data_IF_113815332153
#
_entry.id   IF_113815332153
#
_cell.length_a   1.000
_cell.length_b   1.000
_cell.length_c   1.000
_cell.angle_alpha   90.00
_cell.angle_beta   90.00
_cell.angle_gamma   90.00
#
_symmetry.space_group_name_H-M   'P 1'
#
loop_
_entity.id
_entity.type
_entity.pdbx_description
1 polymer ?
#
# COMPACT_ATOMS: atom_id res chain seq x y z
N UNK A 1 -2.96 24.82 24.83
CA UNK A 1 -2.49 24.77 23.65
C UNK A 1 -3.37 24.72 22.92
N UNK A 2 -3.13 25.51 21.89
CA UNK A 2 -4.16 25.83 20.89
C UNK A 2 -3.97 25.06 19.90
N UNK A 3 -4.87 23.82 19.96
CA UNK A 3 -4.38 23.31 18.04
C UNK A 3 -5.14 23.76 17.28
N UNK A 4 -5.08 25.05 16.52
CA UNK A 4 -5.23 25.58 15.30
C UNK A 4 -4.54 24.49 14.23
N UNK A 5 -5.19 23.87 13.96
CA UNK A 5 -5.17 22.36 12.79
C UNK A 5 -5.17 23.17 11.67
N UNK A 6 -4.03 23.57 10.90
CA UNK A 6 -4.57 24.07 9.49
C UNK A 6 -4.23 22.49 8.62
N UNK A 7 -5.66 22.32 8.41
CA UNK A 7 -6.18 20.91 7.69
C UNK A 7 -5.15 20.53 6.33
N UNK A 8 -4.52 21.33 5.87
CA UNK A 8 -3.90 21.31 4.65
C UNK A 8 -2.78 19.98 4.81
N UNK A 9 -1.99 20.14 6.24
CA UNK A 9 -0.63 19.33 6.22
C UNK A 9 -1.20 17.72 6.49
N UNK A 10 -2.34 17.39 6.22
CA UNK A 10 -2.88 15.84 6.36
C UNK A 10 -3.09 15.58 4.64
N UNK A 11 -3.69 16.52 3.99
CA UNK A 11 -3.59 16.02 2.24
C UNK A 11 -2.81 15.73 1.57
N UNK A 12 -3.34 14.92 0.91
CA UNK A 12 -1.65 14.05 -0.24
C UNK A 12 -1.31 15.57 -1.49
N UNK A 13 -0.08 15.78 -1.72
CA UNK A 13 0.09 16.90 -3.05
C UNK A 13 -0.62 16.17 -4.39
N UNK A 14 -1.06 16.98 -5.27
CA UNK A 14 -1.79 16.52 -6.33
C UNK A 14 -0.38 16.14 -6.93
N UNK A 15 -0.30 14.74 -7.41
CA UNK A 15 1.39 14.51 -7.86
C UNK A 15 1.40 14.87 -9.70
N UNK A 16 2.90 14.98 -9.50
CA UNK A 16 2.77 15.19 -11.62
C UNK A 16 2.39 14.43 -11.94
N UNK A 17 1.99 14.97 -13.00
CA UNK A 17 1.26 13.35 -14.12
C UNK A 17 2.03 12.43 -15.00
N UNK A 18 2.36 11.56 -15.11
CA UNK A 18 2.76 10.44 -15.20
C UNK A 18 2.12 9.95 -16.48
N UNK A 19 1.57 10.38 -17.18
CA UNK A 19 0.58 10.27 -18.64
C UNK A 19 -0.84 10.66 -18.85
N UNK A 20 -1.20 10.89 -20.13
CA UNK A 20 -2.00 11.24 -20.45
C UNK A 20 -3.66 11.21 -19.43
N UNK A 21 -4.29 10.11 -18.74
CA UNK A 21 -4.56 9.49 -17.81
C UNK A 21 -4.72 10.65 -16.83
N UNK A 22 -3.40 10.81 -16.10
CA UNK A 22 -3.74 11.14 -14.81
C UNK A 22 -2.88 13.27 -15.18
N UNK A 23 -2.92 13.39 -16.31
CA UNK A 23 -2.65 14.49 -16.54
C UNK A 23 -4.26 15.68 -16.87
N UNK A 24 -5.04 14.51 -17.86
CA UNK A 24 -6.53 15.03 -17.36
C UNK A 24 -7.29 14.92 -16.24
N UNK A 25 -6.88 13.72 -15.26
CA UNK A 25 -7.66 13.66 -14.02
C UNK A 25 -7.15 14.75 -13.26
N UNK A 26 -6.19 14.84 -13.15
CA UNK A 26 -5.83 16.62 -12.52
C UNK A 26 -6.46 17.60 -12.78
N UNK A 27 -6.06 17.50 -14.12
CA UNK A 27 -7.10 19.13 -14.90
C UNK A 27 -8.78 18.84 -14.22
N UNK A 28 -9.47 17.63 -14.28
CA UNK A 28 -10.76 17.64 -13.34
C UNK A 28 -11.05 17.57 -12.39
N UNK A 29 -9.95 17.18 -11.41
CA UNK A 29 -9.81 17.34 -10.05
C UNK A 29 -9.41 18.50 -9.25
N UNK A 30 -8.46 19.25 -10.14
CA UNK A 30 -8.26 20.55 -9.63
C UNK A 30 -9.37 22.11 -10.95
N UNK A 31 -10.12 21.60 -11.31
CA UNK A 31 -11.26 21.86 -12.26
C UNK A 31 -12.59 22.94 -10.96
N UNK A 32 -13.00 23.31 -11.36
CA UNK A 32 -14.77 23.71 -10.68
C UNK A 32 -15.88 22.58 -10.68
N UNK A 33 -15.90 22.07 -9.83
CA UNK A 33 -16.80 20.50 -9.53
C UNK A 33 -18.04 20.65 -10.38
N UNK A 34 -18.74 22.24 -10.18
CA UNK A 34 -19.71 22.66 -10.50
C UNK A 34 -19.77 22.85 -11.98
N UNK A 35 -18.74 23.06 -12.75
CA UNK A 35 -18.35 23.06 -14.10
C UNK A 35 -17.68 22.09 -15.07
N UNK A 36 -17.32 21.45 -14.37
CA UNK A 36 -16.34 19.77 -15.22
C UNK A 36 -17.06 18.80 -15.55
N UNK A 37 -18.05 18.86 -15.37
CA UNK A 37 -19.15 17.97 -16.35
C UNK A 37 -18.50 17.00 -17.61
N UNK A 38 -18.21 18.28 -18.18
CA UNK A 38 -17.64 18.63 -19.77
C UNK A 38 -16.45 17.65 -20.10
N UNK A 39 -15.17 17.08 -19.26
CA UNK A 39 -14.17 16.61 -19.45
C UNK A 39 -14.42 15.49 -19.10
N UNK A 40 -15.47 14.37 -18.17
CA UNK A 40 -15.00 13.41 -17.81
C UNK A 40 -15.42 12.14 -19.25
N UNK A 41 -16.18 12.72 -19.97
CA UNK A 41 -16.04 11.39 -21.18
C UNK A 41 -15.01 11.34 -22.06
N UNK A 42 -13.99 11.91 -22.03
CA UNK A 42 -12.37 12.24 -22.29
C UNK A 42 -11.76 11.12 -21.45
N UNK A 43 -11.90 12.01 -19.97
CA UNK A 43 -11.22 10.61 -18.99
C UNK A 43 -11.57 9.45 -18.90
N UNK A 44 -13.16 9.13 -19.14
CA UNK A 44 -13.20 8.26 -19.06
C UNK A 44 -12.58 7.05 -20.68
N UNK A 45 -12.56 7.94 -21.80
CA UNK A 45 -11.88 7.38 -22.62
C UNK A 45 -10.40 7.10 -22.64
N UNK A 46 -9.68 8.09 -22.25
CA UNK A 46 -8.11 7.98 -21.76
C UNK A 46 -7.77 6.90 -20.89
N UNK A 47 -9.08 6.47 -19.37
CA UNK A 47 -9.01 5.11 -18.61
C UNK A 47 -8.38 4.00 -19.35
N UNK A 48 -9.91 3.65 -20.28
CA UNK A 48 -9.93 2.72 -21.53
C UNK A 48 -8.47 2.21 -22.26
N UNK A 49 -7.97 3.24 -22.84
CA UNK A 49 -6.74 3.78 -23.83
C UNK A 49 -5.65 2.98 -23.10
N UNK A 50 -5.34 3.86 -21.54
CA UNK A 50 -4.14 3.09 -20.87
C UNK A 50 -4.52 1.51 -20.35
N UNK A 51 -5.46 1.35 -19.99
CA UNK A 51 -6.15 -0.02 -19.58
C UNK A 51 -5.58 -1.30 -20.59
N UNK A 52 -5.60 -0.60 -22.08
CA UNK A 52 -5.71 -1.58 -23.84
C UNK A 52 -4.16 -1.73 -23.40
N UNK A 53 -3.92 -0.59 -23.35
CA UNK A 53 -2.03 0.05 -23.67
C UNK A 53 -1.07 -1.46 -22.83
N UNK A 54 -1.47 -1.04 -21.52
CA UNK A 54 -0.75 -1.66 -20.56
C UNK A 54 -1.31 -3.69 -20.31
N UNK A 55 -2.62 -3.38 -20.46
CA UNK A 55 -2.87 -4.72 -20.70
C UNK A 55 -2.79 -6.12 -22.00
N UNK A 56 -2.32 -5.29 -23.02
CA UNK A 56 -1.46 -5.99 -23.91
C UNK A 56 0.13 -6.63 -23.90
N UNK A 57 0.54 -5.79 -22.39
CA UNK A 57 1.49 -6.52 -22.60
C UNK A 57 1.75 -7.44 -21.38
N UNK A 58 0.51 -7.96 -20.88
CA UNK A 58 0.54 -8.60 -19.59
C UNK A 58 0.02 -8.20 -18.49
N UNK A 59 0.06 -8.95 -17.13
CA UNK A 59 -0.69 -8.31 -15.96
C UNK A 59 0.12 -7.71 -15.27
N UNK A 60 1.71 -7.93 -15.10
CA UNK A 60 2.83 -7.14 -14.80
C UNK A 60 2.89 -5.73 -15.33
N UNK A 61 2.22 -6.02 -16.53
CA UNK A 61 2.73 -4.36 -17.30
C UNK A 61 1.52 -3.49 -16.97
N UNK A 62 0.43 -4.02 -16.43
CA UNK A 62 -0.93 -2.95 -16.02
C UNK A 62 -0.30 -2.98 -14.05
N UNK A 63 0.49 -3.37 -13.56
CA UNK A 63 0.56 -3.90 -12.16
C UNK A 63 1.72 -2.46 -12.11
N UNK A 64 2.54 -2.36 -13.22
CA UNK A 64 3.83 -1.68 -13.29
C UNK A 64 3.64 -0.45 -14.28
N UNK A 65 2.35 0.05 -14.62
CA UNK A 65 1.80 1.15 -15.40
C UNK A 65 1.87 2.58 -14.89
N UNK A 66 2.87 3.52 -14.60
CA UNK A 66 2.86 4.38 -13.84
C UNK A 66 1.54 5.56 -14.13
N UNK A 67 1.05 5.15 -15.06
CA UNK A 67 -0.31 6.45 -15.16
C UNK A 67 -1.88 5.72 -14.60
N UNK A 68 -1.79 4.72 -14.77
CA UNK A 68 -3.07 3.88 -14.52
C UNK A 68 -2.50 3.70 -12.66
N UNK A 69 -1.31 3.16 -12.58
CA UNK A 69 -1.47 3.32 -10.93
C UNK A 69 -1.73 4.42 -10.10
N UNK A 70 -0.57 5.45 -10.90
CA UNK A 70 -1.19 6.61 -9.95
C UNK A 70 -2.78 7.48 -9.96
N UNK A 71 -3.07 7.13 -11.25
CA UNK A 71 -4.38 7.48 -11.60
C UNK A 71 -5.52 7.15 -10.44
N UNK A 72 -5.09 5.30 -10.18
CA UNK A 72 -6.09 4.81 -9.28
C UNK A 72 -5.81 5.44 -7.87
N UNK A 73 -4.41 5.40 -7.89
CA UNK A 73 -3.78 6.45 -6.46
C UNK A 73 -4.29 7.76 -5.91
N UNK A 74 -4.61 8.55 -6.75
CA UNK A 74 -5.54 9.62 -7.00
C UNK A 74 -6.79 9.78 -6.30
N UNK A 75 -7.71 8.40 -7.04
CA UNK A 75 -9.15 8.44 -7.26
C UNK A 75 -9.24 7.82 -5.71
N UNK A 76 -8.30 6.76 -5.38
CA UNK A 76 -8.83 6.06 -3.92
C UNK A 76 -8.26 7.03 -2.81
N UNK A 77 -7.36 8.35 -3.13
CA UNK A 77 -7.04 9.29 -1.91
C UNK A 77 -8.05 9.88 -1.74
N UNK A 78 -9.20 10.18 -2.56
CA UNK A 78 -10.57 11.12 -2.16
C UNK A 78 -11.24 10.19 -0.98
N UNK A 79 -10.97 8.98 -0.75
CA UNK A 79 -11.74 8.57 0.07
C UNK A 79 -10.66 8.43 1.14
N UNK A 80 -9.38 8.69 1.67
CA UNK A 80 -8.64 9.04 2.91
C UNK A 80 -8.83 10.25 3.03
N UNK A 81 -7.52 11.05 2.88
CA UNK A 81 -7.44 12.60 3.38
C UNK A 81 -7.39 13.34 1.94
N UNK A 82 -8.15 13.10 0.61
CA UNK A 82 -7.91 13.83 -0.49
C UNK A 82 -6.32 14.39 -1.16
N UNK A 83 -6.80 15.20 -1.38
CA UNK A 83 -5.80 15.77 -2.41
C UNK A 83 -5.60 17.12 -1.94
N UNK A 84 -4.32 18.19 -2.17
CA UNK A 84 -4.85 19.49 -2.30
C UNK A 84 -5.54 20.17 -3.30
N UNK A 85 -6.32 20.98 -2.59
CA UNK A 85 -6.92 22.14 -3.85
C UNK A 85 -7.95 21.05 -4.69
N UNK A 86 -8.29 20.40 -4.09
CA UNK A 86 -9.40 19.13 -4.32
C UNK A 86 -10.29 19.41 -3.84
N UNK A 87 -12.21 19.45 -4.38
CA UNK A 87 -13.37 19.81 -3.69
C UNK A 87 -13.07 18.28 -2.89
N UNK A 88 -14.14 17.69 -1.92
CA UNK A 88 -14.41 16.49 -1.14
C UNK A 88 -15.86 16.07 -1.68
N UNK A 89 -16.67 17.18 -3.13
CA UNK A 89 -17.35 16.51 -3.16
C UNK A 89 -17.19 15.24 -4.38
N UNK A 90 -16.28 15.63 -5.02
CA UNK A 90 -15.45 14.27 -5.91
C UNK A 90 -15.38 12.91 -5.31
N UNK A 91 -15.53 13.02 -4.16
CA UNK A 91 -15.55 11.56 -3.43
C UNK A 91 -16.43 10.32 -4.09
N UNK A 92 -17.73 10.82 -4.34
CA UNK A 92 -18.65 10.50 -4.63
C UNK A 92 -19.36 10.63 -6.19
N UNK A 93 -18.22 11.91 -6.46
CA UNK A 93 -19.18 12.27 -8.31
C UNK A 93 -19.05 11.24 -9.03
N UNK A 94 -20.51 10.59 -9.42
CA UNK A 94 -20.77 9.43 -10.20
C UNK A 94 -19.54 9.22 -11.25
N UNK A 95 -19.40 10.34 -12.08
CA UNK A 95 -18.63 10.01 -13.46
C UNK A 95 -17.09 9.53 -12.99
N UNK A 96 -16.60 10.45 -11.71
CA UNK A 96 -15.32 9.72 -11.59
C UNK A 96 -15.58 8.33 -10.59
N UNK A 97 -16.82 7.92 -10.07
CA UNK A 97 -16.88 6.51 -9.58
C UNK A 97 -17.02 5.82 -10.93
N UNK A 98 -17.29 6.05 -11.82
CA UNK A 98 -17.16 5.40 -12.98
C UNK A 98 -16.11 4.99 -13.33
N UNK A 99 -14.79 5.87 -13.71
CA UNK A 99 -13.75 5.58 -13.83
C UNK A 99 -12.92 5.08 -13.45
N UNK A 100 -13.18 4.67 -11.74
CA UNK A 100 -11.91 4.19 -11.21
C UNK A 100 -12.86 3.14 -10.97
N UNK A 101 -13.99 2.60 -11.09
CA UNK A 101 -14.80 1.17 -11.36
C UNK A 101 -13.95 0.29 -12.91
N UNK A 102 -13.63 1.18 -13.53
CA UNK A 102 -13.29 0.84 -15.16
C UNK A 102 -11.74 0.41 -14.70
N UNK A 103 -10.85 1.07 -13.77
CA UNK A 103 -9.25 1.03 -13.38
C UNK A 103 -9.40 0.03 -12.32
N UNK A 104 -10.10 -0.02 -11.87
CA UNK A 104 -10.45 -1.15 -11.06
C UNK A 104 -10.72 -2.25 -10.93
N UNK A 105 -11.43 -2.77 -12.50
CA UNK A 105 -11.94 -4.25 -13.01
C UNK A 105 -10.47 -4.51 -13.42
N UNK A 106 -10.15 -3.71 -14.27
CA UNK A 106 -8.74 -4.11 -15.03
C UNK A 106 -7.21 -4.41 -13.56
N UNK A 107 -7.81 -3.91 -12.73
CA UNK A 107 -6.59 -3.61 -11.61
C UNK A 107 -6.40 -5.15 -11.10
N UNK A 108 -8.05 -5.68 -10.77
CA UNK A 108 -8.39 -7.13 -10.22
C UNK A 108 -8.00 -8.20 -10.96
N UNK A 109 -8.01 -7.74 -12.54
CA UNK A 109 -8.32 -9.01 -13.50
C UNK A 109 -6.62 -9.04 -13.43
N UNK A 110 -5.75 -8.43 -13.45
CA UNK A 110 -4.59 -8.04 -13.38
C UNK A 110 -3.44 -8.92 -12.27
N UNK A 111 -4.35 -8.36 -10.93
CA UNK A 111 -3.83 -9.48 -9.84
C UNK A 111 -4.40 -10.66 -9.41
N UNK A 112 -5.53 -11.13 -10.25
CA UNK A 112 -5.84 -12.24 -10.29
C UNK A 112 -4.59 -13.27 -10.98
N UNK A 113 -4.77 -12.56 -12.49
CA UNK A 113 -3.86 -13.42 -13.03
C UNK A 113 -2.40 -13.32 -12.71
N UNK A 114 -1.56 -12.64 -12.17
CA UNK A 114 -0.97 -12.24 -11.33
C UNK A 114 -0.28 -13.41 -10.62
N UNK A 115 -1.31 -14.17 -9.67
CA UNK A 115 -1.34 -14.93 -8.96
C UNK A 115 -1.29 -16.41 -9.19
N UNK A 116 -1.68 -16.07 -10.84
CA UNK A 116 -2.79 -17.73 -10.57
C UNK A 116 -3.53 -18.35 -10.11
N UNK A 117 -4.95 -17.74 -9.73
CA UNK A 117 -6.05 -18.23 -9.44
C UNK A 117 -6.62 -18.99 -9.42
N UNK A 118 -6.35 -19.95 -9.96
CA UNK A 118 -7.11 -21.29 -10.80
C UNK A 118 -7.59 -22.21 -9.69
N UNK A 119 -6.51 -22.25 -8.64
CA UNK A 119 -6.49 -23.34 -7.68
C UNK A 119 -7.75 -23.31 -6.63
N UNK A 120 -8.87 -24.29 -6.61
CA UNK A 120 -9.52 -24.45 -6.31
C UNK A 120 -9.20 -24.62 -5.10
N UNK A 121 -9.28 -23.83 -3.87
CA UNK A 121 -8.79 -24.58 -2.04
C UNK A 121 -9.95 -24.32 -1.44
N UNK A 122 -10.07 -25.95 -0.93
CA UNK A 122 -11.08 -26.34 0.73
C UNK A 122 -10.72 -25.26 1.40
N UNK A 123 -11.70 -24.76 1.81
CA UNK A 123 -11.90 -24.35 2.89
C UNK A 123 -11.42 -24.38 4.22
N UNK A 124 -11.47 -26.10 4.87
CA UNK A 124 -10.68 -26.60 5.61
C UNK A 124 -9.24 -26.40 5.77
N UNK A 125 -8.25 -26.55 4.71
CA UNK A 125 -6.86 -25.72 4.50
C UNK A 125 -6.73 -24.10 4.48
N UNK A 126 -7.36 -23.48 4.63
CA UNK A 126 -6.67 -22.09 4.28
C UNK A 126 -6.18 -21.70 5.50
N UNK A 127 -6.22 -22.07 6.44
CA UNK A 127 -5.20 -21.49 8.02
C UNK A 127 -4.19 -22.53 7.34
N UNK A 128 -3.38 -23.72 7.01
CA UNK A 128 -2.68 -24.19 6.71
C UNK A 128 -1.88 -23.71 5.39
N UNK A 129 -2.45 -23.56 4.23
CA UNK A 129 -2.45 -22.88 3.27
C UNK A 129 -1.51 -21.32 3.54
N UNK A 130 -2.11 -20.97 4.47
CA UNK A 130 -1.79 -19.16 4.46
C UNK A 130 -0.16 -19.45 5.18
N UNK A 131 -0.01 -20.46 6.35
CA UNK A 131 1.09 -20.65 6.87
C UNK A 131 2.41 -20.97 5.98
N UNK A 132 1.71 -22.17 4.73
CA UNK A 132 2.81 -22.15 3.48
C UNK A 132 3.55 -21.39 2.57
N UNK A 133 2.37 -20.64 2.60
CA UNK A 133 2.39 -19.42 1.76
C UNK A 133 3.29 -18.50 2.37
N UNK A 134 3.27 -18.13 3.62
CA UNK A 134 4.37 -17.19 4.69
C UNK A 134 5.46 -17.61 4.79
N UNK A 135 6.09 -18.60 4.69
CA UNK A 135 7.09 -19.19 5.24
C UNK A 135 8.30 -18.68 4.51
N UNK A 136 9.32 -18.68 5.85
CA UNK A 136 10.55 -17.74 5.12
C UNK A 136 10.65 -18.06 3.64
N UNK A 137 11.13 -17.55 2.41
CA UNK A 137 11.69 -17.80 1.31
C UNK A 137 13.59 -17.96 1.88
N UNK A 138 13.65 -19.48 1.17
CA UNK A 138 15.00 -19.80 1.18
C UNK A 138 16.31 -18.85 0.83
N UNK A 139 15.74 -18.07 -0.21
CA UNK A 139 17.24 -17.14 -1.16
C UNK A 139 16.73 -15.85 -0.49
N UNK A 140 18.22 -15.01 0.29
CA UNK A 140 18.28 -13.69 0.50
C UNK A 140 17.33 -13.11 -0.42
N UNK A 141 16.44 -12.43 0.66
CA UNK A 141 15.42 -11.48 -0.29
C UNK A 141 15.82 -10.27 0.33
N UNK A 142 14.74 -9.01 0.30
CA UNK A 142 15.30 -7.50 0.62
C UNK A 142 15.56 -7.41 2.31
N UNK A 143 14.67 -7.96 2.91
CA UNK A 143 15.38 -7.71 4.06
C UNK A 143 16.87 -8.41 4.80
N UNK A 144 17.47 -9.33 3.78
CA UNK A 144 18.11 -10.21 3.96
C UNK A 144 19.58 -8.95 3.21
N UNK A 145 19.41 -8.60 2.33
CA UNK A 145 20.13 -7.53 1.65
C UNK A 145 20.42 -6.21 2.81
N UNK A 146 18.98 -5.90 3.40
CA UNK A 146 19.18 -4.59 3.99
C UNK A 146 20.05 -4.91 5.24
N UNK A 147 19.57 -6.02 6.28
CA UNK A 147 20.66 -6.29 7.12
C UNK A 147 21.72 -6.18 6.92
N UNK A 148 22.53 -7.05 5.62
CA UNK A 148 23.85 -7.27 5.42
C UNK A 148 24.58 -6.35 4.61
N UNK A 149 24.15 -5.65 3.96
CA UNK A 149 24.70 -4.96 2.65
C UNK A 149 24.52 -3.55 2.45
N UNK A 150 23.20 -3.12 2.49
CA UNK A 150 22.50 -1.70 2.40
C UNK A 150 23.48 -0.69 2.96
N UNK A 151 23.60 0.42 1.77
CA UNK A 151 23.93 1.64 2.99
C UNK A 151 22.55 2.58 3.21
N UNK A 152 23.28 3.61 4.04
CA UNK A 152 21.93 4.54 4.43
C UNK A 152 21.30 4.93 3.68
N UNK A 153 21.72 5.30 2.49
CA UNK A 153 20.43 6.04 1.40
C UNK A 153 19.70 4.91 0.90
N UNK A 154 20.09 3.65 0.67
CA UNK A 154 18.93 2.55 0.61
C UNK A 154 17.91 2.22 1.65
N UNK A 155 18.47 2.48 2.71
CA UNK A 155 17.40 2.33 3.75
C UNK A 155 16.27 3.86 3.49
N UNK A 156 16.84 5.00 3.01
CA UNK A 156 15.71 6.17 2.78
C UNK A 156 15.14 6.48 1.46
N UNK A 157 16.12 5.51 0.45
CA UNK A 157 14.77 4.95 -0.29
C UNK A 157 13.79 3.90 -0.19
N UNK A 158 14.15 2.68 0.64
CA UNK A 158 13.13 2.37 1.39
C UNK A 158 12.07 2.77 2.24
N UNK A 159 12.30 3.89 2.84
CA UNK A 159 11.56 5.12 3.68
C UNK A 159 10.37 5.37 2.82
N UNK A 160 11.17 6.02 1.55
CA UNK A 160 10.52 7.34 0.55
C UNK A 160 9.26 6.03 -0.24
N UNK A 161 9.92 4.74 -0.58
CA UNK A 161 9.24 4.15 -1.14
C UNK A 161 7.75 3.37 -0.83
N UNK A 162 8.44 3.07 0.57
CA UNK A 162 6.96 2.45 1.41
C UNK A 162 6.27 3.45 2.01
N UNK A 163 6.50 5.23 2.05
CA UNK A 163 5.80 6.05 2.56
C UNK A 163 4.35 6.10 2.63
N UNK A 164 3.83 6.06 0.85
CA UNK A 164 2.71 6.39 0.10
C UNK A 164 1.90 5.88 1.44
N UNK A 165 2.07 4.46 1.72
CA UNK A 165 1.30 3.61 2.69
C UNK A 165 1.59 3.67 4.12
N UNK A 166 2.92 3.92 4.54
CA UNK A 166 3.29 3.65 5.85
C UNK A 166 2.44 4.97 6.81
N UNK A 167 2.38 6.24 5.96
CA UNK A 167 2.23 7.45 6.73
C UNK A 167 0.53 7.28 6.81
N UNK A 168 0.04 6.14 6.64
CA UNK A 168 -1.35 6.33 7.10
C UNK A 168 -1.72 4.99 7.29
N UNK A 169 -0.45 3.74 7.61
CA UNK A 169 -1.18 2.74 8.44
C UNK A 169 -2.18 2.98 9.62
N UNK A 170 -3.13 2.01 9.54
CA UNK A 170 -3.85 0.77 9.18
C UNK A 170 -5.12 1.02 7.89
N UNK A 171 -5.02 2.35 7.38
CA UNK A 171 -6.39 2.81 6.77
C UNK A 171 -6.98 2.23 6.02
N UNK A 172 -6.29 1.36 4.96
CA UNK A 172 -7.03 0.55 4.09
C UNK A 172 -7.75 -0.77 4.79
N UNK A 173 -7.44 -1.37 5.56
CA UNK A 173 -7.86 -2.28 6.13
C UNK A 173 -8.81 -1.91 7.29
N UNK A 174 -9.01 -0.97 7.31
CA UNK A 174 -10.13 -0.71 8.39
C UNK A 174 -11.43 -0.47 7.69
N UNK A 175 -11.33 -0.43 6.42
CA UNK A 175 -12.17 -0.31 5.42
C UNK A 175 -13.12 -1.77 5.65
N UNK A 176 -12.37 -2.60 6.13
CA UNK A 176 -13.21 -3.91 6.47
C UNK A 176 -14.20 -3.97 7.88
N UNK A 177 -13.60 -3.18 8.52
CA UNK A 177 -14.38 -3.36 9.83
C UNK A 177 -16.20 -3.01 9.82
N UNK A 178 -16.70 -2.31 8.75
CA UNK A 178 -18.22 -2.15 8.84
C UNK A 178 -18.67 -3.54 8.03
N UNK A 179 -17.53 -4.38 7.08
CA UNK A 179 -17.73 -5.34 6.74
C UNK A 179 -18.24 -6.98 7.35
N UNK A 180 -17.51 -6.80 8.23
CA UNK A 180 -17.31 -7.76 9.17
C UNK A 180 -18.86 -8.02 10.07
N UNK A 181 -18.42 -8.97 11.05
CA UNK A 181 -19.50 -9.44 12.39
C UNK A 181 -19.12 -10.32 13.24
N UNK A 182 -19.40 -10.29 14.32
CA UNK A 182 -19.14 -11.45 15.69
C UNK A 182 -17.38 -11.50 15.92
N UNK A 183 -17.38 -12.79 16.06
CA UNK A 183 -15.75 -12.95 16.65
C UNK A 183 -14.59 -12.07 15.52
N UNK A 184 -14.63 -12.54 14.17
CA UNK A 184 -13.87 -12.09 13.34
C UNK A 184 -14.01 -10.38 13.02
N UNK A 185 -14.99 -9.49 13.56
CA UNK A 185 -14.75 -8.63 13.53
C UNK A 185 -13.97 -7.69 15.23
N UNK A 186 -13.79 -8.47 16.03
CA UNK A 186 -13.40 -8.36 17.16
C UNK A 186 -11.96 -8.67 17.31
N UNK A 187 -11.75 -9.51 16.50
CA UNK A 187 -9.96 -10.34 15.82
C UNK A 187 -9.57 -8.97 14.66
N UNK A 188 -10.40 -8.73 13.92
CA UNK A 188 -10.15 -7.34 13.06
C UNK A 188 -9.41 -5.82 13.90
N UNK A 189 -10.55 -5.32 15.04
CA UNK A 189 -10.99 -4.41 16.06
C UNK A 189 -9.37 -4.68 16.80
N UNK A 190 -9.16 -5.73 17.36
CA UNK A 190 -8.19 -5.68 18.32
C UNK A 190 -6.92 -5.40 17.21
N UNK A 191 -6.14 -6.15 16.15
CA UNK A 191 -5.41 -5.88 15.05
C UNK A 191 -5.24 -4.23 15.43
N UNK A 192 -6.38 -4.28 14.04
CA UNK A 192 -6.44 -2.26 14.04
C UNK A 192 -6.17 -1.56 15.51
N UNK A 193 -6.47 -1.82 16.63
CA UNK A 193 -6.45 -1.16 17.77
C UNK A 193 -4.48 -0.71 18.16
N UNK A 194 -4.28 -2.00 17.86
CA UNK A 194 -2.89 -1.70 17.93
C UNK A 194 -1.76 -1.04 16.96
N UNK A 195 -2.46 -1.34 15.82
CA UNK A 195 -2.02 -0.41 14.34
C UNK A 195 -2.02 0.98 14.80
N UNK A 196 -3.52 1.67 15.75
CA UNK A 196 -3.60 2.91 15.93
C UNK A 196 -3.16 3.21 17.44
N UNK A 197 -2.24 2.72 18.26
CA UNK A 197 -1.33 2.47 18.90
C UNK A 197 -2.06 2.84 20.19
N UNK A 198 -3.00 2.01 20.58
CA UNK A 198 -4.24 1.44 22.12
C UNK A 198 -5.04 3.01 21.91
N UNK A 199 -4.80 4.18 21.19
CA UNK A 199 -5.48 5.21 21.74
C UNK A 199 -4.24 6.30 22.26
N UNK A 200 -3.22 5.58 21.72
CA UNK A 200 -2.15 5.94 22.30
C UNK A 200 -1.72 7.53 21.01
N UNK A 201 -1.79 8.17 20.47
CA UNK A 201 -1.07 9.12 19.22
C UNK A 201 0.43 8.85 18.99
N UNK A 202 1.30 8.87 20.15
CA UNK A 202 2.66 8.22 19.72
C UNK A 202 3.40 6.95 19.34
N UNK A 203 2.38 6.01 19.62
CA UNK A 203 2.35 5.02 19.65
C UNK A 203 1.74 4.22 18.24
N UNK A 204 0.62 5.26 17.41
CA UNK A 204 -0.30 5.15 16.12
C UNK A 204 1.78 4.52 15.19
N UNK A 205 1.37 3.49 14.28
CA UNK A 205 2.27 2.60 13.29
C UNK A 205 2.70 3.73 12.55
N UNK A 206 1.90 4.77 11.97
CA UNK A 206 2.18 5.48 11.09
C UNK A 206 2.97 7.05 12.02
N UNK A 207 2.56 7.09 12.42
CA UNK A 207 3.76 8.47 13.79
C UNK A 207 5.29 7.54 14.13
N UNK A 208 5.41 6.11 14.30
CA UNK A 208 6.55 5.87 14.36
C UNK A 208 7.40 5.84 13.10
N UNK A 209 6.53 5.78 12.22
CA UNK A 209 7.55 5.52 10.67
C UNK A 209 7.64 6.74 10.48
N UNK A 210 6.70 8.05 10.54
CA UNK A 210 7.16 9.59 10.01
C UNK A 210 8.50 9.59 11.30
N UNK A 211 8.63 9.08 12.29
CA UNK A 211 9.70 9.29 13.28
C UNK A 211 11.19 8.89 12.86
N UNK A 212 10.82 7.49 12.10
CA UNK A 212 12.25 6.94 10.93
C UNK A 212 12.33 7.59 10.25
N UNK A 213 11.74 8.25 9.50
CA UNK A 213 11.85 9.28 8.13
C UNK A 213 12.87 10.66 9.03
N UNK A 214 12.15 11.17 10.04
CA UNK A 214 12.84 12.29 9.86
C UNK A 214 14.31 12.09 10.95
N UNK A 215 14.41 10.96 11.54
CA UNK A 215 15.56 10.52 11.86
C UNK A 215 16.69 10.40 11.00
N UNK A 216 16.48 9.62 9.78
CA UNK A 216 16.88 9.76 8.58
C UNK A 216 17.17 10.71 7.68
N UNK A 217 16.84 12.22 8.06
CA UNK A 217 16.63 13.34 7.47
C UNK A 217 15.55 13.73 6.06
N UNK A 218 14.53 12.56 6.26
CA UNK A 218 13.44 12.65 5.31
C UNK A 218 12.26 13.42 5.97
N UNK A 219 11.39 14.23 4.74
CA UNK A 219 10.53 15.02 5.08
C UNK A 219 9.22 13.65 5.37
N UNK A 220 8.55 13.81 6.25
CA UNK A 220 7.66 13.11 7.14
C UNK A 220 6.45 13.43 6.49
N UNK A 221 5.81 14.56 5.55
CA UNK A 221 4.37 14.67 5.25
C UNK A 221 3.94 13.68 4.68
N UNK A 222 2.54 13.60 4.79
CA UNK A 222 1.87 12.89 4.28
C UNK A 222 2.01 13.16 2.27
N UNK A 223 2.49 11.91 1.67
CA UNK A 223 2.72 12.12 -0.24
C UNK A 223 3.60 12.88 -0.13
N UNK A 224 4.46 13.69 0.10
CA UNK A 224 5.77 14.32 0.41
C UNK A 224 6.35 13.66 -1.14
N UNK A 225 6.44 12.23 -1.21
CA UNK A 225 7.56 11.73 -2.34
C UNK A 225 6.58 10.49 -3.54
N UNK A 226 5.48 10.97 -3.39
CA UNK A 226 3.95 10.68 -4.34
C UNK A 226 5.25 10.58 -5.46
N UNK A 227 5.65 11.48 -6.16
CA UNK A 227 6.07 11.26 -7.60
C UNK A 227 7.56 10.63 -7.72
N UNK A 228 8.18 10.21 -6.77
CA UNK A 228 9.61 9.12 -6.27
C UNK A 228 8.93 7.84 -6.28
N UNK A 229 7.79 7.97 -5.84
CA UNK A 229 7.53 6.08 -5.48
C UNK A 229 7.56 5.37 -7.07
N UNK A 230 7.65 3.92 -7.45
CA UNK A 230 7.36 3.49 -8.17
C UNK A 230 6.41 2.77 -8.46
N UNK A 231 5.70 2.88 -10.07
CA UNK A 231 4.25 2.37 -10.08
C UNK A 231 3.72 0.89 -8.87
N UNK A 232 4.74 0.26 -9.06
CA UNK A 232 4.61 -1.01 -8.53
C UNK A 232 3.66 -1.08 -6.92
N UNK A 233 5.33 0.39 -6.31
CA UNK A 233 4.78 0.50 -4.80
C UNK A 233 2.93 0.97 -5.08
N UNK A 234 2.40 2.28 -5.53
CA UNK A 234 1.71 2.38 -5.70
C UNK A 234 0.41 1.26 -5.75
N UNK A 235 0.86 -0.01 -6.84
CA UNK A 235 0.06 -0.95 -7.14
C UNK A 235 -0.20 -1.98 -5.56
N UNK A 236 0.70 -1.88 -4.69
CA UNK A 236 0.53 -2.27 -3.63
C UNK A 236 -0.54 -1.53 -2.79
N UNK A 237 -0.31 0.15 -2.60
CA UNK A 237 -1.92 0.47 -1.89
C UNK A 237 -3.03 0.64 -2.58
N UNK A 238 -3.03 0.58 -3.73
CA UNK A 238 -4.29 0.29 -4.71
C UNK A 238 -4.76 -1.06 -4.63
N UNK A 239 -4.12 -1.88 -4.26
CA UNK A 239 -4.79 -3.43 -3.77
C UNK A 239 -5.53 -3.24 -2.88
N UNK A 240 -4.71 -3.01 -1.47
CA UNK A 240 -5.30 -2.88 -0.24
C UNK A 240 -6.57 -1.85 -0.54
N UNK A 241 -6.44 -0.85 -1.44
CA UNK A 241 -7.66 0.47 -1.24
C UNK A 241 -9.16 -0.57 -1.66
N UNK A 242 -8.35 -1.45 -2.89
CA UNK A 242 -9.11 -1.88 -3.87
C UNK A 242 -10.15 -3.29 -2.86
N UNK A 243 -9.09 -3.64 -2.48
CA UNK A 243 -10.10 -4.74 -1.31
C UNK A 243 -10.71 -4.36 0.11
N UNK A 244 -10.15 -3.28 0.52
CA UNK A 244 -10.82 -2.72 1.17
C UNK A 244 -12.34 -1.68 1.01
N UNK A 245 -11.92 -1.03 -0.13
CA UNK A 245 -13.62 -0.21 -0.93
C UNK A 245 -14.53 -1.39 -1.34
N UNK A 246 -14.16 -2.46 -1.17
CA UNK A 246 -14.80 -3.58 -2.40
C UNK A 246 -15.83 -4.66 -1.45
N UNK A 247 -16.85 -4.18 -1.30
CA UNK A 247 -17.66 -5.15 0.22
C UNK A 247 -17.19 -6.75 -0.74
N UNK A 248 -17.46 -7.09 -1.55
CA UNK A 248 -17.60 -8.30 -2.70
C UNK A 248 -15.95 -8.66 -2.71
N UNK A 249 -14.97 -8.20 -2.11
CA UNK A 249 -13.09 -8.18 -1.91
C UNK A 249 -13.28 -8.64 -0.54
N UNK A 250 -14.24 -8.47 0.45
CA UNK A 250 -14.12 -8.84 1.96
C UNK A 250 -13.00 -9.93 2.38
N UNK A 251 -13.39 -10.81 1.23
CA UNK A 251 -12.15 -12.19 2.05
C UNK A 251 -10.83 -11.80 1.29
N UNK A 252 -10.60 -11.31 0.58
CA UNK A 252 -9.30 -10.90 0.26
C UNK A 252 -8.52 -9.38 0.69
N UNK A 253 -9.44 -8.85 1.28
CA UNK A 253 -8.98 -7.87 2.52
C UNK A 253 -8.39 -8.75 4.05
N UNK A 254 -9.80 -9.61 4.15
CA UNK A 254 -8.67 -10.80 5.27
C UNK A 254 -7.37 -11.24 5.66
N UNK A 255 -7.48 -11.77 3.87
CA UNK A 255 -6.00 -12.64 3.65
C UNK A 255 -4.97 -11.66 3.21
N UNK A 256 -5.21 -10.51 3.14
CA UNK A 256 -4.00 -9.04 2.67
C UNK A 256 -3.63 -9.44 4.22
N UNK A 257 -4.16 -8.87 4.92
CA UNK A 257 -4.02 -8.21 6.26
C UNK A 257 -3.48 -9.83 6.81
N UNK A 258 -3.56 -10.82 6.85
CA UNK A 258 -3.31 -12.32 7.85
C UNK A 258 -1.69 -12.22 6.97
N UNK A 259 -2.17 -12.28 5.93
CA UNK A 259 -0.02 -12.34 5.18
C UNK A 259 0.75 -11.28 5.40
N UNK A 260 0.25 -10.22 5.60
CA UNK A 260 0.98 -8.73 5.98
C UNK A 260 1.32 -9.35 7.61
N UNK A 261 0.64 -9.08 8.73
CA UNK A 261 1.07 -10.18 9.76
C UNK A 261 1.85 -11.27 10.10
N UNK A 262 1.69 -12.08 9.42
CA UNK A 262 2.66 -13.39 9.55
C UNK A 262 3.67 -13.20 8.54
N UNK A 263 3.91 -12.31 8.20
CA UNK A 263 5.08 -11.55 7.61
C UNK A 263 6.00 -10.38 7.85
N UNK A 264 5.74 -9.97 9.13
CA UNK A 264 6.03 -8.70 9.08
C UNK A 264 6.90 -9.09 9.90
N UNK A 265 7.21 -9.65 11.46
CA UNK A 265 8.66 -9.79 12.61
C UNK A 265 9.65 -10.06 11.45
N UNK A 266 9.85 -11.00 10.82
CA UNK A 266 11.44 -11.40 10.44
C UNK A 266 12.07 -10.18 9.46
N UNK A 267 11.37 -9.21 8.63
CA UNK A 267 11.88 -8.89 8.08
C UNK A 267 12.01 -7.12 8.75
N UNK A 268 11.52 -6.70 9.79
CA UNK A 268 11.60 -5.80 10.46
C UNK A 268 12.30 -6.20 11.56
N UNK A 269 12.28 -7.28 11.89
CA UNK A 269 14.18 -7.36 12.65
C UNK A 269 15.40 -7.23 11.72
N UNK A 270 15.02 -7.63 10.67
CA UNK A 270 16.47 -7.60 9.86
C UNK A 270 16.51 -6.10 9.38
N UNK A 271 15.61 -5.33 9.34
CA UNK A 271 15.74 -3.66 8.86
C UNK A 271 16.17 -3.21 10.66
N UNK A 272 15.76 -3.62 11.31
CA UNK A 272 16.51 -3.04 12.65
C UNK A 272 17.95 -3.36 12.63
N UNK A 273 18.12 -4.78 12.33
CA UNK A 273 19.45 -4.98 12.45
C UNK A 273 20.80 -4.43 11.61
N UNK A 274 20.06 -4.11 9.92
CA UNK A 274 20.83 -3.04 9.57
C UNK A 274 20.89 -2.09 9.71
N UNK A 275 19.93 -1.04 10.14
CA UNK A 275 19.96 0.18 10.47
C UNK A 275 21.04 0.18 11.92
N UNK A 276 20.90 -0.72 12.79
CA UNK A 276 21.96 -0.51 13.97
C UNK A 276 23.43 -1.08 13.54
N UNK A 277 23.59 -2.07 12.21
CA UNK A 277 25.22 -1.92 11.78
C UNK A 277 25.53 -0.84 11.23
N UNK A 278 24.40 0.21 10.64
CA UNK A 278 25.02 1.01 10.45
C UNK A 278 25.23 2.46 11.08
N UNK A 279 25.03 2.36 12.62
CA UNK A 279 24.83 3.36 13.72
C UNK A 279 23.97 4.29 13.15
N UNK A 280 22.83 3.78 13.03
CA UNK A 280 21.45 4.63 12.98
C UNK A 280 20.95 5.16 14.24
N UNK A 281 20.03 6.30 14.37
CA UNK A 281 19.47 6.75 15.77
C UNK A 281 18.47 5.73 16.06
N UNK A 282 18.54 5.34 17.84
CA UNK A 282 17.19 4.57 17.73
C UNK A 282 15.94 5.08 17.28
N UNK A 283 15.71 6.46 17.44
CA UNK A 283 14.45 6.67 16.63
C UNK A 283 14.14 6.19 15.31
N UNK A 284 15.26 6.21 14.49
CA UNK A 284 15.24 5.53 13.00
C UNK A 284 14.75 3.80 13.36
N UNK A 285 14.85 3.43 14.23
CA UNK A 285 15.16 1.82 14.62
C UNK A 285 13.65 1.41 15.09
N UNK A 286 12.96 2.02 15.86
CA UNK A 286 11.86 2.19 16.70
C UNK A 286 10.78 1.67 15.71
N UNK A 287 10.04 1.93 15.02
CA UNK A 287 9.11 1.47 13.96
C UNK A 287 9.48 -0.17 13.57
N UNK A 288 10.86 -0.29 13.68
CA UNK A 288 10.96 -1.83 12.89
C UNK A 288 10.88 -2.64 14.39
N UNK A 289 11.42 -2.16 15.52
CA UNK A 289 11.67 -2.98 17.07
C UNK A 289 10.00 -3.10 17.39
N UNK A 290 9.03 -2.17 17.05
CA UNK A 290 8.05 -2.01 17.74
C UNK A 290 7.14 -3.41 16.63
N UNK A 291 6.99 -3.24 15.87
CA UNK A 291 6.85 -4.55 14.89
C UNK A 291 7.37 -6.43 14.85
N UNK A 292 8.41 -6.19 15.98
CA UNK A 292 9.17 -7.30 16.43
C UNK A 292 8.70 -8.04 17.71
N UNK A 293 8.08 -6.69 18.75
CA UNK A 293 7.50 -7.01 19.84
C UNK A 293 6.05 -7.28 19.65
N UNK A 294 4.98 -6.49 18.81
CA UNK A 294 3.90 -6.84 18.70
C UNK A 294 3.26 -8.26 18.33
N UNK A 295 4.32 -9.22 17.08
CA UNK A 295 3.58 -9.94 16.07
C UNK A 295 3.21 -11.17 16.36
N UNK A 296 3.97 -11.73 17.66
CA UNK A 296 3.46 -13.09 17.73
C UNK A 296 2.66 -13.32 17.94
N UNK A 297 1.65 -12.27 18.59
CA UNK A 297 0.03 -12.74 19.18
C UNK A 297 -0.42 -12.21 17.95
N UNK A 298 -0.52 -11.21 17.17
CA UNK A 298 -0.63 -10.91 16.12
C UNK A 298 -0.89 -11.80 14.50
N UNK A 299 0.21 -12.69 14.53
CA UNK A 299 0.71 -13.66 13.84
C UNK A 299 -0.65 -14.80 13.89
N UNK A 300 -0.62 -14.88 15.09
CA UNK A 300 -2.27 -16.06 15.89
C UNK A 300 -3.31 -15.37 15.95
N UNK A 301 -3.70 -14.23 15.60
CA UNK A 301 -4.83 -13.91 15.62
C UNK A 301 -5.10 -13.41 14.73
N UNK A 302 -4.46 -12.90 13.28
CA UNK A 302 -4.43 -13.17 11.88
C UNK A 302 -5.20 -13.72 10.76
N UNK A 303 -3.77 -15.21 11.44
CA UNK A 303 -4.11 -16.59 10.95
C UNK A 303 -5.38 -17.44 11.99
N UNK A 304 -5.96 -17.26 12.66
CA UNK A 304 -6.94 -18.27 13.36
C UNK A 304 -8.15 -17.66 13.46
N UNK A 305 -8.24 -16.43 14.14
CA UNK A 305 -9.43 -15.76 14.76
C UNK A 305 -9.88 -14.96 13.46
N UNK A 306 -9.54 -14.27 12.80
CA UNK A 306 -9.19 -13.84 11.47
C UNK A 306 -9.45 -13.96 10.36
N UNK A 307 -9.04 -14.92 9.74
CA UNK A 307 -8.59 -15.43 8.55
C UNK A 307 -9.86 -16.59 8.59
N UNK A 308 -9.57 -17.72 9.91
CA UNK A 308 -9.62 -18.94 9.67
C UNK A 308 -11.10 -18.76 10.01
N UNK A 309 -11.20 -17.58 11.03
CA UNK A 309 -12.67 -17.26 11.58
C UNK A 309 -13.73 -17.30 10.65
N UNK A 310 -13.28 -15.99 9.54
CA UNK A 310 -14.11 -15.73 8.44
C UNK A 310 -14.40 -17.05 7.59
N UNK A 311 -13.72 -17.61 7.43
CA UNK A 311 -14.16 -19.13 6.85
C UNK A 311 -14.45 -20.23 7.45
N UNK A 312 -14.22 -19.96 8.60
CA UNK A 312 -15.08 -20.84 9.17
C UNK A 312 -16.56 -20.85 9.41
N UNK A 313 -16.87 -19.16 9.53
CA UNK A 313 -18.49 -18.40 9.63
C UNK A 313 -18.81 -18.77 7.94
N UNK A 314 -18.14 -17.87 6.93
CA UNK A 314 -18.84 -17.95 5.40
C UNK A 314 -17.51 -18.85 4.86
N UNK A 315 -17.63 -20.04 4.54
CA UNK A 315 -16.59 -21.13 3.59
C UNK A 315 -16.31 -20.69 2.32
N UNK A 316 -17.88 -19.79 1.68
CA UNK A 316 -17.74 -19.83 -0.18
C UNK A 316 -16.14 -18.04 -0.17
N UNK A 317 -15.94 -17.51 1.02
CA UNK A 317 -14.56 -16.50 0.67
C UNK A 317 -13.60 -17.28 1.22
N UNK A 318 -13.33 -18.82 1.09
CA UNK A 318 -11.77 -19.24 1.64
C UNK A 318 -11.35 -18.85 -0.06
N UNK A 319 -11.45 -19.13 -1.13
CA UNK A 319 -10.85 -18.64 -2.45
C UNK A 319 -10.11 -16.71 -2.36
N UNK A 320 -11.07 -15.91 -1.83
CA UNK A 320 -11.11 -14.80 -1.78
C UNK A 320 -9.89 -14.31 -0.64
N UNK A 321 -9.84 -15.29 0.43
CA UNK A 321 -9.23 -15.20 1.67
C UNK A 321 -7.36 -15.37 0.91
N UNK A 322 -7.56 -16.52 0.11
CA UNK A 322 -5.94 -16.97 -0.07
C UNK A 322 -5.56 -16.00 -1.51
N UNK A 323 -6.52 -15.30 -2.36
CA UNK A 323 -6.49 -14.43 -3.25
C UNK A 323 -5.56 -13.24 -2.66
N UNK A 324 -6.09 -12.71 -1.73
CA UNK A 324 -5.75 -11.49 -1.08
C UNK A 324 -4.42 -11.72 -0.29
N UNK A 325 -3.79 -13.01 0.33
CA UNK A 325 -3.07 -13.67 1.06
C UNK A 325 -1.27 -13.28 0.01
N UNK A 326 -1.94 -14.31 -1.59
CA UNK A 326 -1.11 -14.09 -2.40
C UNK A 326 -0.70 -12.74 -3.31
N UNK A 327 -1.55 -12.26 -3.47
CA UNK A 327 -1.24 -11.02 -4.20
C UNK A 327 -0.65 -9.78 -2.85
N UNK A 328 -0.67 -10.04 -1.73
CA UNK A 328 0.27 -9.07 -0.63
C UNK A 328 1.78 -9.75 -1.17
N UNK A 329 2.07 -10.75 -0.90
CA UNK A 329 3.23 -11.58 -1.39
C UNK A 329 4.10 -10.92 -2.51
N UNK A 330 2.68 -11.69 -3.32
CA UNK A 330 3.29 -11.43 -4.89
C UNK A 330 3.90 -10.23 -5.40
N UNK A 331 2.94 -8.75 -4.73
CA UNK A 331 3.63 -7.70 -5.04
C UNK A 331 4.66 -7.20 -4.15
N UNK A 332 4.50 -7.46 -2.88
CA UNK A 332 5.81 -7.04 -2.00
C UNK A 332 6.80 -8.36 -2.76
N UNK A 333 7.04 -9.00 -3.20
CA UNK A 333 8.01 -9.88 -3.91
C UNK A 333 8.52 -9.16 -5.44
N UNK A 334 7.36 -8.16 -6.27
CA UNK A 334 8.23 -7.64 -7.50
C UNK A 334 8.51 -5.97 -6.61
N UNK A 335 7.85 -5.77 -5.73
CA UNK A 335 8.30 -3.95 -5.40
C UNK A 335 10.22 -4.39 -4.94
N UNK A 336 9.98 -5.28 -3.88
CA UNK A 336 11.14 -5.93 -3.33
C UNK A 336 12.88 -6.50 -4.21
N UNK A 337 11.99 -7.14 -5.32
CA UNK A 337 12.90 -7.59 -5.96
C UNK A 337 13.49 -6.22 -7.34
N UNK A 338 12.63 -5.47 -7.50
CA UNK A 338 13.13 -4.08 -8.07
C UNK A 338 14.21 -3.35 -7.38
N UNK A 339 13.69 -3.17 -6.45
CA UNK A 339 14.73 -2.42 -5.20
C UNK A 339 16.46 -3.01 -5.00
N UNK A 340 16.29 -3.94 -4.72
CA UNK A 340 17.34 -4.86 -4.85
C UNK A 340 18.20 -4.87 -6.28
N UNK A 341 17.26 -5.33 -7.27
CA UNK A 341 17.83 -4.97 -8.35
C UNK A 341 18.82 -3.45 -9.00
N UNK A 342 17.81 -2.70 -8.74
CA UNK A 342 18.53 -1.42 -9.10
C UNK A 342 19.69 -1.13 -8.02
N UNK A 343 19.82 -1.51 -6.55
CA UNK A 343 20.97 -1.27 -5.89
C UNK A 343 22.05 -2.20 -6.47
N UNK A 344 21.92 -3.71 -6.67
CA UNK A 344 23.41 -4.06 -7.37
C UNK A 344 23.44 -3.62 -8.55
N UNK A 345 22.91 -2.94 -9.24
CA UNK A 345 23.31 -2.26 -10.44
C UNK A 345 24.11 -1.43 -10.28
N UNK A 346 23.81 -0.15 -9.12
CA UNK A 346 24.55 0.99 -8.81
C UNK A 346 23.63 1.71 -9.12
N UNK A 347 22.57 1.43 -8.92
CA UNK A 347 21.17 2.75 -9.78
C UNK A 347 20.13 2.81 -8.32
N UNK A 348 19.42 3.88 -8.39
CA UNK A 348 18.60 4.43 -7.46
C UNK A 348 17.43 3.37 -7.79
N UNK A 349 16.97 3.11 -6.44
CA UNK A 349 15.14 2.25 -6.61
C UNK A 349 13.59 3.38 -6.84
N UNK A 350 14.51 4.60 -6.52
CA UNK A 350 13.61 5.74 -6.68
C UNK A 350 12.96 6.04 -8.08
N UNK A 351 11.83 6.88 -8.42
CA UNK A 351 11.62 7.10 -10.24
C UNK A 351 12.74 8.03 -10.58
N UNK A 352 12.72 8.04 -11.65
CA UNK A 352 13.34 9.40 -12.56
C UNK A 352 12.69 10.10 -12.77
N UNK A 353 12.17 11.51 -11.91
CA UNK A 353 11.39 12.35 -12.09
C UNK A 353 12.27 13.52 -13.70
N UNK A 354 12.02 13.21 -14.84
CA UNK A 354 12.26 13.78 -15.71
C UNK A 354 11.97 15.09 -15.79
N UNK A 355 11.89 16.87 -14.98
CA UNK A 355 11.21 17.65 -15.35
C UNK A 355 11.45 18.58 -13.88
N UNK A 356 11.85 17.91 -12.51
CA UNK A 356 11.78 18.85 -11.63
C UNK A 356 13.41 18.83 -10.93
N UNK A 357 13.95 19.45 -11.01
CA UNK A 357 15.40 19.97 -10.13
C UNK A 357 15.25 18.54 -9.17
N UNK A 358 16.72 17.74 -9.36
CA UNK A 358 16.91 16.98 -8.27
C UNK A 358 16.62 17.25 -7.14
N UNK A 359 15.97 16.70 -6.16
CA UNK A 359 15.62 16.96 -5.18
C UNK A 359 16.38 15.64 -5.13
N UNK A 360 18.01 15.96 -4.42
CA UNK A 360 18.78 14.90 -3.87
C UNK A 360 17.95 14.42 -2.82
N UNK A 361 17.54 12.95 -1.94
CA UNK A 361 17.47 12.92 -1.16
C UNK A 361 18.89 13.38 -0.17
N UNK A 362 18.74 14.82 0.40
CA UNK A 362 19.66 15.70 1.04
C UNK A 362 20.63 14.66 1.78
N UNK A 363 21.70 14.50 1.04
CA UNK A 363 22.83 13.94 2.08
C UNK A 363 22.85 15.73 2.65
N UNK A 364 22.84 15.58 4.30
CA UNK A 364 22.93 16.33 5.59
C UNK A 364 23.85 15.33 6.27
#
# INVERSE_FOLDING_TARGET
>A
MSFTHATDGSRMPVPSARGPLTDALSAVLLGDHASTPDELPLLATLAKSAIHEAAAHGPEALVGDDDVQLALTMLYELHYRGLHGVDDRWEWHTGLLAVRLCLEQALEAALRALVDDDAGTSAADVVATLHELTEPARKPGLASYLARRAELEQFRELLVVRSVYHLKEADPHTWAIPRLAGAVKAAMVEIQTDEYGGGRPEWVHAALFAQSMRALGLDDSYGAYVDLVPATSLAVVNAMSLFGLTRRLRGAVVGHLAAFEMTSTLPNKRYAQGLRRLDAPDEAIAYFDEHVEADAVHEQIAAHDLAGGLVRDEPTLAGDVLLGARVALALDTLVSDAMVAAWKSGRSALRSTTGGARRRVATA
#
